data_IF_734907581815
#
_entry.id   IF_734907581815
#
_cell.length_a   1.000
_cell.length_b   1.000
_cell.length_c   1.000
_cell.angle_alpha   90.00
_cell.angle_beta   90.00
_cell.angle_gamma   90.00
#
_symmetry.space_group_name_H-M   'P 1'
#
loop_
_entity.id
_entity.type
_entity.pdbx_description
1 polymer ?
#
# COMPACT_ATOMS: atom_id res chain seq x y z
N UNK A 1 17.60 5.96 -25.66
CA UNK A 1 17.15 4.97 -26.08
C UNK A 1 16.26 4.74 -27.50
N UNK A 2 17.23 4.98 -28.62
CA UNK A 2 17.15 5.38 -29.94
C UNK A 2 17.13 4.60 -31.11
N UNK A 3 17.31 3.35 -30.84
CA UNK A 3 16.82 2.30 -31.69
C UNK A 3 15.30 1.37 -31.39
N UNK A 4 14.74 1.26 -32.94
CA UNK A 4 13.62 0.58 -32.59
C UNK A 4 13.28 -0.74 -31.54
N UNK A 5 14.24 -1.65 -32.04
CA UNK A 5 14.67 -2.63 -31.32
C UNK A 5 14.87 -2.53 -29.84
N UNK A 6 15.40 -2.01 -28.85
CA UNK A 6 15.23 -1.57 -27.56
C UNK A 6 14.18 -0.93 -27.11
N UNK A 7 12.93 -0.22 -28.39
CA UNK A 7 11.75 0.29 -27.33
C UNK A 7 11.10 -1.20 -27.43
N UNK A 8 10.87 -1.73 -28.58
CA UNK A 8 10.50 -3.30 -28.41
C UNK A 8 10.93 -3.62 -27.65
N UNK A 9 11.50 -4.31 -27.11
CA UNK A 9 12.58 -5.54 -26.43
C UNK A 9 11.41 -4.30 -24.89
N UNK A 10 11.39 -3.60 -24.43
CA UNK A 10 11.56 -3.19 -23.20
C UNK A 10 9.56 -2.74 -23.12
N UNK A 11 8.94 -2.56 -24.48
CA UNK A 11 7.62 -2.55 -23.94
C UNK A 11 7.34 -4.05 -24.01
N UNK A 12 8.01 -5.14 -24.77
CA UNK A 12 7.61 -6.67 -24.69
C UNK A 12 7.85 -7.13 -22.57
N UNK A 13 9.32 -6.68 -22.21
CA UNK A 13 9.13 -6.72 -21.15
C UNK A 13 8.11 -6.32 -20.05
N UNK A 14 8.08 -4.76 -20.21
CA UNK A 14 7.31 -4.21 -19.63
C UNK A 14 5.69 -5.08 -19.74
N UNK A 15 5.66 -5.17 -20.67
CA UNK A 15 3.94 -6.80 -20.85
C UNK A 15 4.15 -7.62 -19.84
N UNK A 16 5.60 -8.57 -20.07
CA UNK A 16 5.74 -9.87 -19.26
C UNK A 16 5.51 -9.05 -17.31
N UNK A 17 6.23 -8.13 -17.20
CA UNK A 17 6.40 -7.52 -15.65
C UNK A 17 4.89 -7.45 -15.41
N UNK A 18 3.76 -7.20 -16.34
CA UNK A 18 2.44 -6.63 -15.49
C UNK A 18 1.98 -8.10 -15.84
N UNK A 19 2.07 -9.22 -16.64
CA UNK A 19 1.69 -10.65 -16.43
C UNK A 19 1.77 -10.69 -15.35
N UNK A 20 3.41 -11.08 -15.28
CA UNK A 20 4.29 -11.21 -13.79
C UNK A 20 3.66 -11.12 -12.48
N UNK A 21 2.79 -9.71 -12.45
CA UNK A 21 2.42 -8.86 -11.51
C UNK A 21 0.64 -9.81 -11.04
N UNK A 22 0.28 -9.87 -12.02
CA UNK A 22 -0.73 -11.25 -11.65
C UNK A 22 -1.39 -12.39 -11.94
N UNK A 23 0.45 -12.99 -11.26
CA UNK A 23 0.73 -14.47 -11.35
C UNK A 23 1.12 -14.37 -9.79
N UNK A 24 1.01 -13.38 -8.89
CA UNK A 24 0.83 -13.77 -7.71
C UNK A 24 0.89 -14.99 -6.80
N UNK A 25 -0.61 -15.08 -6.66
CA UNK A 25 -1.38 -16.22 -6.59
C UNK A 25 0.07 -17.61 -6.61
N UNK A 26 -0.05 -17.41 -7.78
CA UNK A 26 1.03 -18.68 -8.43
C UNK A 26 2.62 -18.88 -7.86
N UNK A 27 2.93 -17.61 -7.03
CA UNK A 27 4.37 -18.08 -6.24
C UNK A 27 3.98 -17.75 -5.06
N UNK A 28 2.88 -17.28 -4.13
CA UNK A 28 2.31 -17.56 -3.16
C UNK A 28 2.04 -19.18 -3.03
N UNK A 29 1.47 -19.83 -4.08
CA UNK A 29 1.64 -21.19 -3.28
C UNK A 29 2.83 -21.95 -3.71
N UNK A 30 3.86 -21.76 -4.58
CA UNK A 30 4.98 -21.89 -5.15
C UNK A 30 5.67 -22.22 -3.58
N UNK A 31 5.28 -20.83 -2.65
CA UNK A 31 6.45 -20.36 -1.37
C UNK A 31 5.89 -21.64 -0.13
N UNK A 32 4.42 -22.22 -0.48
CA UNK A 32 4.18 -23.07 0.31
C UNK A 32 4.50 -24.47 -0.19
N UNK A 33 4.58 -24.63 -1.02
CA UNK A 33 5.02 -25.76 -1.76
C UNK A 33 6.54 -26.32 -1.65
N UNK A 34 7.57 -24.54 -1.38
CA UNK A 34 8.75 -25.03 -1.50
C UNK A 34 9.43 -24.31 -0.20
N UNK A 35 9.34 -24.70 1.15
CA UNK A 35 9.25 -23.86 2.22
C UNK A 35 10.62 -23.09 2.72
N UNK A 36 11.93 -23.96 1.98
CA UNK A 36 13.03 -23.43 1.49
C UNK A 36 13.22 -22.36 1.10
N UNK A 37 12.71 -21.86 0.33
CA UNK A 37 12.73 -21.49 -1.04
C UNK A 37 11.72 -20.31 -0.44
N UNK A 38 10.65 -20.21 0.22
CA UNK A 38 9.43 -19.53 0.51
C UNK A 38 9.85 -17.29 0.47
N UNK A 39 11.17 -17.32 1.38
CA UNK A 39 11.35 -15.70 1.04
C UNK A 39 11.24 -15.13 -0.64
N UNK A 40 12.05 -16.52 -1.19
CA UNK A 40 12.31 -15.86 -2.28
C UNK A 40 10.81 -15.95 -3.56
N UNK A 41 10.17 -16.73 -3.57
CA UNK A 41 9.08 -16.58 -3.90
C UNK A 41 7.84 -15.57 -3.71
N UNK A 42 8.07 -15.19 -2.51
CA UNK A 42 7.48 -14.09 -1.73
C UNK A 42 7.91 -12.85 -2.29
N UNK A 43 9.26 -12.48 -2.54
CA UNK A 43 9.86 -11.12 -3.07
C UNK A 43 9.38 -11.06 -4.92
N UNK A 44 9.23 -12.45 -5.31
CA UNK A 44 8.48 -12.51 -6.61
C UNK A 44 7.32 -12.46 -6.43
N UNK A 45 6.55 -12.14 -5.74
CA UNK A 45 5.24 -11.52 -5.35
C UNK A 45 4.86 -10.31 -5.27
N UNK A 46 6.00 -9.52 -5.14
CA UNK A 46 6.19 -8.59 -4.37
C UNK A 46 6.05 -7.68 -6.12
N UNK A 47 5.14 -6.55 -6.23
CA UNK A 47 5.26 -5.62 -7.49
C UNK A 47 6.34 -4.73 -7.34
N UNK A 48 6.76 -4.49 -6.42
CA UNK A 48 8.27 -3.48 -6.50
C UNK A 48 9.11 -4.50 -6.97
N UNK A 49 9.45 -5.41 -6.26
CA UNK A 49 10.34 -6.29 -6.97
C UNK A 49 10.21 -7.19 -8.46
N UNK A 50 9.05 -7.39 -8.43
CA UNK A 50 8.72 -7.53 -10.13
C UNK A 50 9.34 -6.56 -11.24
N UNK A 51 9.05 -5.26 -11.26
CA UNK A 51 9.15 -4.51 -11.86
C UNK A 51 10.32 -4.23 -11.89
N UNK A 52 11.64 -4.45 -10.89
CA UNK A 52 12.74 -3.72 -10.67
C UNK A 52 13.60 -5.24 -11.00
N UNK A 53 13.30 -6.30 -11.29
CA UNK A 53 13.88 -7.56 -11.73
C UNK A 53 13.77 -7.21 -13.17
N UNK A 54 12.18 -7.09 -13.67
CA UNK A 54 12.42 -7.05 -15.39
C UNK A 54 13.07 -5.87 -15.90
N UNK A 55 12.82 -4.77 -14.86
CA UNK A 55 14.38 -3.65 -15.05
C UNK A 55 15.54 -3.89 -15.20
N UNK A 56 15.85 -5.11 -14.75
CA UNK A 56 17.47 -5.74 -14.82
C UNK A 56 17.70 -6.44 -15.92
N UNK A 57 16.51 -6.95 -15.97
CA UNK A 57 16.61 -7.59 -17.34
C UNK A 57 16.86 -7.10 -18.90
N UNK A 58 16.43 -5.99 -18.48
CA UNK A 58 16.31 -4.73 -19.60
C UNK A 58 17.63 -4.84 -19.92
N UNK A 59 18.70 -4.23 -18.58
CA UNK A 59 19.67 -3.66 -18.85
C UNK A 59 20.80 -4.91 -19.34
N UNK A 60 20.19 -6.16 -18.86
CA UNK A 60 21.06 -6.80 -19.93
C UNK A 60 21.01 -7.40 -20.92
N UNK A 61 19.33 -7.34 -21.80
CA UNK A 61 19.03 -7.44 -22.93
C UNK A 61 20.00 -6.33 -23.89
N UNK A 62 20.01 -4.58 -23.28
CA UNK A 62 20.93 -3.98 -24.29
C UNK A 62 22.02 -4.12 -23.84
N UNK A 63 23.34 -4.26 -22.76
CA UNK A 63 24.08 -4.66 -22.66
C UNK A 63 24.38 -5.88 -23.96
N UNK A 64 23.91 -6.95 -24.04
CA UNK A 64 24.11 -7.56 -25.77
C UNK A 64 23.51 -7.29 -26.41
N UNK A 65 22.46 -6.37 -26.86
CA UNK A 65 22.08 -5.99 -27.88
C UNK A 65 22.71 -4.77 -28.52
N UNK A 66 23.43 -3.56 -27.86
CA UNK A 66 23.73 -2.55 -28.30
C UNK A 66 25.24 -2.28 -27.56
N UNK A 67 26.12 -3.16 -26.63
CA UNK A 67 27.05 -2.93 -26.26
C UNK A 67 26.50 -2.64 -24.52
N UNK A 68 27.76 -2.96 -23.96
CA UNK A 68 27.95 -2.93 -21.83
C UNK A 68 27.40 -1.35 -22.03
N UNK A 69 28.78 -0.63 -23.06
CA UNK A 69 28.61 0.89 -22.24
C UNK A 69 27.44 1.55 -22.64
N UNK A 70 26.70 1.57 -23.40
CA UNK A 70 25.47 2.33 -24.24
C UNK A 70 24.42 1.85 -22.82
N UNK A 71 24.42 0.39 -22.04
CA UNK A 71 23.68 -0.07 -21.15
C UNK A 71 23.71 0.90 -19.19
N UNK A 72 24.84 0.73 -19.73
CA UNK A 72 25.86 1.42 -18.35
C UNK A 72 24.98 2.66 -18.24
N UNK A 73 25.19 3.82 -19.54
CA UNK A 73 25.00 4.62 -19.49
C UNK A 73 23.61 4.98 -19.59
N UNK A 74 22.77 3.99 -19.47
CA UNK A 74 21.43 4.03 -19.84
C UNK A 74 21.16 3.80 -17.97
N UNK A 75 21.65 2.93 -17.67
CA UNK A 75 21.18 2.88 -15.98
C UNK A 75 21.67 4.35 -15.07
N UNK A 76 22.96 4.56 -15.38
CA UNK A 76 23.20 5.76 -14.47
C UNK A 76 22.68 6.84 -15.12
N UNK A 77 21.99 7.21 -16.27
CA UNK A 77 21.18 8.48 -16.78
C UNK A 77 19.54 8.14 -16.12
N UNK A 78 19.35 7.20 -14.66
CA UNK A 78 18.15 6.87 -14.28
C UNK A 78 18.42 7.70 -12.56
N UNK A 79 17.30 8.39 -12.69
CA UNK A 79 17.13 9.21 -11.06
C UNK A 79 16.63 7.99 -10.25
N UNK A 80 17.91 7.60 -9.49
CA UNK A 80 17.02 6.41 -8.14
C UNK A 80 17.05 7.21 -6.72
N UNK A 81 17.12 8.57 -7.28
CA UNK A 81 16.84 9.68 -5.77
C UNK A 81 15.46 8.93 -5.21
N UNK A 82 14.49 9.27 -5.62
CA UNK A 82 13.45 8.92 -5.27
C UNK A 82 12.74 7.61 -5.09
N UNK A 83 13.11 6.32 -5.70
CA UNK A 83 13.30 5.23 -5.31
C UNK A 83 14.06 4.75 -4.23
N UNK A 84 14.84 5.29 -3.93
CA UNK A 84 15.84 5.09 -2.87
C UNK A 84 14.85 5.97 -1.26
N UNK A 85 15.13 7.17 -1.50
CA UNK A 85 13.72 7.24 -0.46
C UNK A 85 12.99 6.54 -0.06
N UNK A 86 11.63 5.94 -1.34
CA UNK A 86 10.72 5.19 -0.75
C UNK A 86 10.93 3.98 -0.37
N UNK A 87 12.14 3.27 -0.82
CA UNK A 87 12.46 2.16 -0.03
C UNK A 87 12.92 2.29 1.49
N UNK A 88 13.72 3.16 1.43
CA UNK A 88 14.06 3.47 3.37
C UNK A 88 13.29 4.10 4.06
N UNK A 89 11.91 4.79 3.68
CA UNK A 89 10.65 5.14 3.55
C UNK A 89 9.81 4.03 4.42
N UNK A 90 9.58 3.20 3.41
CA UNK A 90 8.86 1.54 3.41
C UNK A 90 9.84 0.54 4.52
N UNK A 91 10.81 0.59 4.19
CA UNK A 91 11.41 -0.19 5.62
C UNK A 91 11.21 0.20 6.83
N UNK A 92 11.62 1.96 6.83
CA UNK A 92 11.42 2.27 8.37
C UNK A 92 9.58 2.01 8.68
N UNK A 93 8.56 2.57 7.63
CA UNK A 93 7.31 2.39 7.84
C UNK A 93 6.58 1.29 8.40
N UNK A 94 7.25 -0.13 7.82
CA UNK A 94 6.54 -1.53 8.05
C UNK A 94 7.81 -2.26 9.11
N UNK A 95 8.09 -1.09 10.00
CA UNK A 95 9.41 -1.35 11.25
C UNK A 95 8.02 -2.10 12.62
N UNK A 96 7.90 -2.80 13.34
CA UNK A 96 7.31 -2.93 14.11
C UNK A 96 7.35 -1.60 15.37
N UNK A 97 8.42 -1.08 15.82
CA UNK A 97 7.92 0.74 16.67
C UNK A 97 7.19 1.07 15.97
N UNK A 98 7.16 1.41 14.90
CA UNK A 98 6.40 2.80 14.20
C UNK A 98 4.94 1.76 14.05
N UNK A 99 4.91 0.56 13.38
CA UNK A 99 2.99 -0.08 13.57
C UNK A 99 2.49 -0.02 14.83
N UNK A 100 3.18 -0.46 15.95
CA UNK A 100 2.44 -0.09 17.32
C UNK A 100 2.50 1.33 17.90
N UNK A 101 3.40 1.92 17.40
CA UNK A 101 2.94 3.43 17.73
C UNK A 101 1.85 4.36 16.92
N UNK A 102 1.70 4.07 15.79
CA UNK A 102 0.33 4.43 14.99
C UNK A 102 -1.01 3.80 15.32
N UNK A 103 -1.00 2.61 15.86
CA UNK A 103 -2.15 1.83 16.59
C UNK A 103 -2.13 2.32 17.88
N UNK A 104 -1.35 2.97 18.59
CA UNK A 104 -1.50 3.43 19.90
C UNK A 104 -2.09 4.61 19.94
N UNK A 105 -1.75 5.78 18.92
CA UNK A 105 -1.91 6.70 18.64
C UNK A 105 -3.39 6.90 18.22
N UNK A 106 -3.81 6.09 17.48
CA UNK A 106 -5.04 5.82 16.74
C UNK A 106 -6.08 5.54 17.56
N UNK A 107 -5.75 4.56 18.57
CA UNK A 107 -6.13 4.04 20.10
C UNK A 107 -6.83 5.39 21.27
N UNK A 108 -5.36 5.63 21.38
CA UNK A 108 -6.01 7.14 21.96
C UNK A 108 -6.47 8.29 21.39
N UNK A 109 -6.96 8.42 20.16
CA UNK A 109 -7.90 9.07 19.53
C UNK A 109 -8.73 8.88 19.34
N UNK A 110 -9.16 7.70 19.09
CA UNK A 110 -10.74 6.66 19.09
C UNK A 110 -10.65 6.71 20.78
N UNK A 111 -10.46 6.84 21.51
CA UNK A 111 -11.20 7.28 23.03
C UNK A 111 -11.27 8.76 23.51
N UNK A 112 -10.38 9.50 22.96
CA UNK A 112 -10.65 10.82 23.40
C UNK A 112 -12.31 11.11 22.27
N UNK A 113 -12.28 10.46 21.46
CA UNK A 113 -13.66 11.02 20.64
C UNK A 113 -14.97 11.08 21.07
N UNK A 114 -15.56 11.83 21.00
CA UNK A 114 -16.97 12.13 21.60
C UNK A 114 -17.63 10.89 21.15
N UNK A 115 -17.40 10.08 21.06
CA UNK A 115 -18.26 8.92 19.64
C UNK A 115 -17.77 7.56 21.12
N UNK A 116 -19.00 6.50 20.44
CA UNK A 116 -18.50 5.53 20.84
C UNK A 116 -17.41 4.70 20.32
N UNK A 117 -15.73 4.29 21.32
CA UNK A 117 -14.52 3.96 20.48
C UNK A 117 -14.67 2.76 19.50
N UNK A 118 -15.24 1.98 19.38
CA UNK A 118 -15.55 0.91 18.32
C UNK A 118 -15.83 1.75 17.04
N UNK A 119 -16.77 3.04 17.16
CA UNK A 119 -16.97 3.44 15.97
C UNK A 119 -15.96 4.33 15.74
N UNK A 120 -15.53 5.02 16.74
CA UNK A 120 -14.28 5.85 16.52
C UNK A 120 -13.17 5.10 16.08
N UNK A 121 -12.75 3.90 16.39
CA UNK A 121 -11.74 2.72 15.61
C UNK A 121 -12.13 2.80 14.57
N UNK A 122 -13.44 2.05 13.98
CA UNK A 122 -13.66 1.84 12.64
C UNK A 122 -13.58 3.10 11.70
N UNK A 123 -14.05 4.63 12.00
CA UNK A 123 -13.50 5.79 11.22
C UNK A 123 -12.02 6.32 11.16
N UNK A 124 -11.29 6.39 12.18
CA UNK A 124 -9.71 6.46 12.08
C UNK A 124 -9.42 5.41 11.73
N UNK A 125 -9.40 4.00 11.12
CA UNK A 125 -9.08 3.08 10.51
C UNK A 125 -9.03 3.12 8.80
N UNK A 126 -10.58 3.56 8.60
CA UNK A 126 -11.11 4.13 7.50
C UNK A 126 -10.84 5.31 6.57
N UNK A 127 -10.65 6.12 7.73
CA UNK A 127 -10.03 7.88 7.46
C UNK A 127 -8.47 8.20 7.42
N UNK A 128 -8.30 8.34 8.91
CA UNK A 128 -7.32 8.49 9.39
C UNK A 128 -5.49 7.78 8.89
N UNK A 129 -5.96 6.92 8.68
CA UNK A 129 -5.10 5.77 8.91
C UNK A 129 -4.64 5.90 7.07
N UNK A 130 -5.78 6.09 6.26
CA UNK A 130 -5.38 5.58 4.39
C UNK A 130 -4.95 7.09 4.40
N UNK A 131 -5.53 8.47 5.07
CA UNK A 131 -4.37 10.07 4.84
C UNK A 131 -2.98 9.91 5.11
N UNK A 132 -2.85 8.65 6.26
CA UNK A 132 -1.06 8.69 6.59
C UNK A 132 -0.59 8.22 5.87
N UNK A 133 -1.27 7.13 4.74
CA UNK A 133 -0.68 6.15 3.94
C UNK A 133 0.47 7.61 3.06
N UNK A 134 -0.15 8.87 2.58
CA UNK A 134 0.93 9.85 2.32
C UNK A 134 2.13 9.77 2.77
N UNK A 135 2.22 9.71 3.94
CA UNK A 135 3.15 10.09 4.98
C UNK A 135 4.05 8.64 4.96
N UNK A 136 3.49 7.61 5.36
CA UNK A 136 4.18 5.88 5.44
C UNK A 136 4.31 4.82 4.56
N UNK A 137 3.43 5.15 3.11
CA UNK A 137 2.87 4.11 2.21
C UNK A 137 2.30 3.56 2.23
N UNK A 138 1.25 3.30 1.36
CA UNK A 138 -0.29 2.69 1.03
C UNK A 138 -0.06 1.32 1.29
N UNK A 139 0.89 0.78 1.08
CA UNK A 139 1.23 -1.17 2.02
C UNK A 139 1.19 -0.49 3.55
N UNK A 140 1.99 0.16 4.03
CA UNK A 140 1.87 -0.13 5.22
C UNK A 140 0.31 0.94 6.02
N UNK A 141 -0.18 1.57 5.19
CA UNK A 141 -1.35 1.90 5.74
C UNK A 141 -2.47 0.69 5.88
N UNK A 142 -2.47 0.24 4.80
CA UNK A 142 -3.36 -1.01 4.63
C UNK A 142 -3.31 -2.04 5.74
N UNK A 143 -2.35 -1.89 6.22
CA UNK A 143 -1.63 -3.53 6.58
C UNK A 143 -1.92 -2.95 7.98
N UNK A 144 -2.08 -1.21 8.83
CA UNK A 144 -2.27 -1.36 9.66
C UNK A 144 -3.99 -0.57 10.00
N UNK A 145 -4.53 -0.67 9.01
CA UNK A 145 -5.98 -0.20 9.03
C UNK A 145 -6.68 -1.74 9.00
N UNK A 146 -5.86 -2.90 8.34
CA UNK A 146 -6.43 -4.18 8.37
C UNK A 146 -6.31 -4.46 9.55
N UNK A 147 -5.26 -4.30 10.23
CA UNK A 147 -4.81 -4.80 11.51
C UNK A 147 -5.96 -4.59 12.73
N UNK A 148 -6.84 -3.16 12.33
CA UNK A 148 -7.60 -2.42 13.31
C UNK A 148 -8.65 -2.83 12.90
N UNK A 149 -9.33 -3.06 12.23
CA UNK A 149 -10.81 -3.16 11.13
C UNK A 149 -10.92 -4.72 11.53
N UNK A 150 -10.15 -5.35 11.00
CA UNK A 150 -10.20 -7.07 10.84
C UNK A 150 -11.02 -7.21 12.55
N UNK A 151 -10.44 -7.56 13.68
CA UNK A 151 -11.41 -7.79 15.14
C UNK A 151 -12.36 -7.28 15.31
N UNK A 152 -12.84 -6.18 14.25
CA UNK A 152 -14.48 -5.16 14.46
C UNK A 152 -15.32 -5.61 13.58
N UNK A 153 -15.04 -5.81 12.11
CA UNK A 153 -15.93 -6.34 10.89
C UNK A 153 -16.01 -7.32 10.61
N UNK A 154 -14.41 -8.37 10.09
CA UNK A 154 -14.55 -9.36 9.64
C UNK A 154 -14.71 -10.57 10.99
N UNK A 155 -15.85 -10.00 11.47
CA UNK A 155 -16.52 -11.47 12.90
C UNK A 155 -17.65 -11.98 12.52
N UNK A 156 -18.07 -12.76 13.25
CA UNK A 156 -19.46 -13.78 12.82
C UNK A 156 -20.54 -12.47 13.51
N UNK A 157 -21.24 -12.69 12.67
CA UNK A 157 -22.87 -11.30 13.10
C UNK A 157 -22.55 -9.90 12.28
N UNK A 158 -21.25 -9.69 11.56
CA UNK A 158 -21.31 -8.57 11.14
C UNK A 158 -21.90 -9.04 9.24
N UNK A 159 -23.23 -8.52 8.63
CA UNK A 159 -23.63 -8.62 7.85
C UNK A 159 -22.47 -9.27 6.26
N UNK A 160 -22.77 -9.82 5.64
CA UNK A 160 -20.95 -10.08 4.39
C UNK A 160 -20.98 -8.57 3.24
N UNK A 161 -22.33 -8.17 3.45
CA UNK A 161 -22.45 -6.72 2.56
C UNK A 161 -21.49 -5.46 3.04
N UNK A 162 -21.83 -5.80 4.32
CA UNK A 162 -20.99 -4.48 5.80
C UNK A 162 -19.41 -5.02 5.01
N UNK A 163 -18.99 -5.87 5.53
CA UNK A 163 -17.45 -6.46 5.16
C UNK A 163 -17.02 -6.37 3.61
N UNK A 164 -17.76 -6.08 2.66
CA UNK A 164 -17.15 -6.25 1.48
C UNK A 164 -17.37 -4.54 1.67
N UNK A 165 -18.64 -3.79 1.49
CA UNK A 165 -18.42 -2.39 1.59
C UNK A 165 -17.16 -1.74 2.55
N UNK A 166 -16.94 -2.09 3.78
CA UNK A 166 -15.88 -1.91 4.60
C UNK A 166 -14.29 -2.35 3.83
N UNK A 167 -14.45 -3.40 3.13
CA UNK A 167 -13.04 -3.67 2.55
C UNK A 167 -13.31 -2.62 1.08
N UNK A 168 -14.30 -2.79 0.45
CA UNK A 168 -13.92 -1.79 -0.22
C UNK A 168 -13.70 -0.08 -0.34
N UNK A 169 -14.34 -0.14 0.54
CA UNK A 169 -13.83 1.64 1.33
C UNK A 169 -12.31 1.95 1.67
N UNK A 170 -12.31 0.59 2.44
CA UNK A 170 -10.88 0.61 2.77
C UNK A 170 -9.58 0.63 1.46
N UNK A 171 -9.92 -0.20 0.45
CA UNK A 171 -9.00 -0.37 -0.96
C UNK A 171 -8.93 1.23 -1.30
N UNK A 172 -10.12 1.76 -1.24
CA UNK A 172 -10.05 3.00 -2.21
C UNK A 172 -10.03 4.67 -1.52
N UNK A 173 -9.75 4.25 -0.41
CA UNK A 173 -9.02 5.34 0.70
C UNK A 173 -8.05 5.18 0.64
N UNK A 174 -7.73 3.76 0.91
CA UNK A 174 -5.66 3.95 0.74
C UNK A 174 -4.92 4.34 -0.23
N UNK A 175 -5.90 3.86 -1.66
CA UNK A 175 -5.38 4.28 -2.92
C UNK A 175 -5.58 5.81 -3.13
N UNK A 176 -6.66 6.55 -2.73
CA UNK A 176 -7.07 8.05 -3.00
C UNK A 176 -6.48 8.57 -1.81
N UNK A 177 -5.88 8.37 -0.39
CA UNK A 177 -5.47 8.86 0.62
C UNK A 177 -3.54 8.59 0.01
N UNK A 178 -3.06 8.17 -0.88
CA UNK A 178 -1.61 7.88 -0.74
C UNK A 178 -1.53 9.44 -1.91
N UNK A 179 -2.20 9.98 -2.49
CA UNK A 179 -2.07 10.85 -3.29
C UNK A 179 -1.92 12.72 -2.48
N UNK A 180 -1.91 12.61 -1.17
CA UNK A 180 -1.04 13.49 -0.53
C UNK A 180 0.14 14.32 -1.40
N UNK A 181 0.94 13.20 -1.40
CA UNK A 181 2.68 13.36 -1.73
C UNK A 181 2.45 12.86 -2.83
N UNK A 182 4.01 13.15 -3.73
CA UNK A 182 4.49 12.61 -4.79
C UNK A 182 4.97 11.50 -4.41
N UNK A 183 5.19 10.63 -3.71
CA UNK A 183 5.96 9.42 -3.62
C UNK A 183 5.09 8.51 -2.62
N UNK A 184 4.52 8.19 -2.13
CA UNK A 184 3.59 7.54 -1.47
C UNK A 184 2.82 6.54 -1.91
N UNK A 185 2.07 7.12 -3.16
CA UNK A 185 1.22 6.08 -4.10
C UNK A 185 2.19 5.63 -5.94
N UNK A 186 2.88 4.27 -5.90
CA UNK A 186 3.19 4.20 -6.75
C UNK A 186 2.92 4.76 -8.29
N UNK A 187 1.39 5.01 -8.21
CA UNK A 187 0.88 5.22 -9.70
C UNK A 187 1.40 6.47 -9.56
N UNK A 188 2.02 8.07 -8.86
CA UNK A 188 2.01 9.00 -8.92
C UNK A 188 3.78 9.13 -8.97
N UNK A 189 4.47 8.47 -8.03
CA UNK A 189 5.65 8.22 -8.31
C UNK A 189 6.26 8.13 -9.61
N UNK A 190 4.94 6.79 -10.38
CA UNK A 190 5.84 6.74 -11.90
C UNK A 190 5.50 7.84 -12.91
N UNK A 191 5.09 8.63 -12.60
CA UNK A 191 4.71 10.37 -13.27
C UNK A 191 5.00 11.35 -13.00
N UNK A 192 5.48 11.60 -11.80
CA UNK A 192 5.76 12.77 -11.14
C UNK A 192 6.97 13.66 -11.40
N UNK A 193 7.85 12.28 -11.53
CA UNK A 193 9.29 12.92 -11.95
C UNK A 193 9.19 13.76 -13.41
N UNK A 194 8.24 12.83 -14.15
CA UNK A 194 8.22 13.22 -16.05
C UNK A 194 6.89 14.46 -15.73
N UNK A 195 6.32 15.36 -14.68
CA UNK A 195 5.55 16.03 -15.12
C UNK A 195 6.13 17.01 -13.68
N UNK A 196 7.09 16.75 -13.11
CA UNK A 196 7.41 18.08 -12.10
C UNK A 196 6.55 17.88 -10.96
N UNK A 197 5.61 17.08 -10.65
CA UNK A 197 4.62 16.73 -9.83
C UNK A 197 5.58 16.99 -8.42
N UNK A 198 5.83 17.97 -7.62
CA UNK A 198 5.95 18.24 -6.27
C UNK A 198 4.89 17.24 -5.16
N UNK A 199 5.43 17.36 -4.27
CA UNK A 199 4.30 17.16 -2.71
C UNK A 199 3.79 18.23 -2.61
N UNK A 200 3.80 19.60 -2.55
CA UNK A 200 3.24 20.95 -2.55
C UNK A 200 1.78 20.86 -3.83
N UNK A 201 2.51 20.69 -4.63
CA UNK A 201 1.37 20.38 -6.20
C UNK A 201 0.14 19.33 -5.94
N UNK A 202 0.54 18.26 -5.50
CA UNK A 202 -0.21 16.90 -5.24
C UNK A 202 -0.91 17.52 -4.20
N UNK A 203 -0.47 18.00 -2.75
CA UNK A 203 -1.46 18.16 -1.75
C UNK A 203 -2.47 19.51 -2.19
N UNK A 204 -2.11 20.84 -3.37
CA UNK A 204 -3.01 21.68 -3.36
C UNK A 204 -3.92 21.51 -4.26
N UNK A 205 -3.41 20.95 -5.15
CA UNK A 205 -4.39 20.09 -7.06
C UNK A 205 -5.10 18.96 -6.28
N UNK A 206 -4.48 17.89 -5.80
CA UNK A 206 -5.37 16.28 -5.83
C UNK A 206 -5.40 15.70 -4.28
N UNK A 207 -5.06 16.45 -3.14
CA UNK A 207 -4.67 15.73 -2.18
C UNK A 207 -5.75 16.23 -0.99
N UNK A 208 -6.77 17.38 -1.28
CA UNK A 208 -7.47 18.16 -0.44
C UNK A 208 -8.90 17.46 -1.05
N UNK A 209 -8.94 17.21 -2.61
CA UNK A 209 -10.07 16.20 -2.86
C UNK A 209 -10.31 14.93 -2.50
N UNK A 210 -8.91 13.88 -2.54
CA UNK A 210 -8.58 13.15 -1.96
C UNK A 210 -9.31 12.91 -0.61
N UNK A 211 -8.90 13.70 0.28
CA UNK A 211 -8.61 14.17 1.77
C UNK A 211 -10.64 14.26 2.26
N UNK A 212 -11.15 14.79 1.35
CA UNK A 212 -12.53 15.16 1.06
C UNK A 212 -13.39 13.62 1.10
N UNK A 213 -12.65 12.94 0.02
CA UNK A 213 -13.30 11.96 -0.51
C UNK A 213 -13.47 10.35 0.17
N UNK A 214 -12.29 10.34 1.27
CA UNK A 214 -11.67 9.76 1.87
C UNK A 214 -12.56 9.83 3.24
N UNK A 215 -12.93 11.41 3.63
CA UNK A 215 -13.61 11.46 4.67
C UNK A 215 -15.18 11.31 4.47
N UNK A 216 -15.81 11.39 3.34
CA UNK A 216 -16.54 11.14 3.09
C UNK A 216 -17.15 9.71 3.31
N UNK A 217 -16.29 8.79 2.22
CA UNK A 217 -16.46 7.00 2.46
C UNK A 217 -16.49 6.71 3.35
N UNK A 218 -15.62 7.49 4.16
CA UNK A 218 -15.15 6.69 6.04
C UNK A 218 -16.54 6.85 6.82
N UNK A 219 -16.65 7.95 6.49
CA UNK A 219 -18.28 8.65 7.72
C UNK A 219 -19.41 7.27 7.17
N UNK A 220 -19.33 7.40 5.72
CA UNK A 220 -20.85 6.77 5.33
C UNK A 220 -20.67 5.43 5.88
N UNK A 221 -19.65 5.07 5.40
CA UNK A 221 -19.21 3.55 6.07
C UNK A 221 -19.28 3.24 7.41
N UNK A 222 -18.75 3.84 8.19
CA UNK A 222 -18.73 3.88 9.51
C UNK A 222 -20.08 3.95 10.15
N UNK A 223 -21.07 4.90 9.63
CA UNK A 223 -22.40 5.25 9.87
C UNK A 223 -23.40 4.09 9.50
N UNK A 224 -23.35 3.27 8.30
CA UNK A 224 -23.55 2.20 8.45
C UNK A 224 -23.12 0.73 9.12
N UNK A 225 -21.56 0.57 9.15
CA UNK A 225 -21.49 -0.48 10.58
C UNK A 225 -22.36 -0.08 12.13
N UNK A 226 -21.75 1.03 11.99
CA UNK A 226 -22.38 1.53 13.66
C UNK A 226 -23.18 0.29 14.94
N UNK A 227 -24.52 0.05 14.00
CA UNK A 227 -25.22 -1.32 14.52
C UNK A 227 -24.46 -2.60 14.59
N UNK A 228 -23.60 -2.90 14.25
CA UNK A 228 -23.07 -4.19 14.08
C UNK A 228 -21.59 -3.88 14.63
N UNK A 229 -20.89 -2.84 14.89
CA UNK A 229 -20.07 -2.68 15.60
C UNK A 229 -19.73 -3.50 16.81
N UNK A 230 -18.98 -4.27 17.67
CA UNK A 230 -18.75 -4.52 18.70
C UNK A 230 -18.90 -3.58 19.89
N UNK A 231 -19.62 -4.06 21.30
CA UNK A 231 -19.62 -3.33 22.58
C UNK A 231 -17.96 -2.73 22.57
N UNK A 232 -17.26 -1.44 23.84
CA UNK A 232 -15.67 -1.39 24.09
C UNK A 232 -15.37 -2.84 24.95
N UNK A 233 -16.44 -3.08 25.96
CA UNK A 233 -16.22 -4.26 26.45
C UNK A 233 -15.73 -5.43 25.43
N UNK A 234 -16.59 -5.87 24.66
CA UNK A 234 -16.15 -6.90 24.06
C UNK A 234 -15.23 -7.06 23.13
N UNK A 235 -14.36 -5.69 22.21
CA UNK A 235 -13.19 -5.72 22.28
C UNK A 235 -12.04 -5.72 22.94
N UNK A 236 -12.44 -5.75 24.12
CA UNK A 236 -11.29 -5.11 26.09
C UNK A 236 -10.91 -7.06 25.84
N UNK A 237 -12.05 -7.79 26.09
CA UNK A 237 -11.95 -9.19 26.65
C UNK A 237 -11.58 -10.51 25.28
N UNK A 238 -11.69 -9.79 24.23
CA UNK A 238 -10.36 -10.53 22.57
C UNK A 238 -9.34 -10.00 22.46
N UNK A 239 -8.94 -8.79 23.18
CA UNK A 239 -7.78 -8.35 22.76
C UNK A 239 -7.00 -8.95 24.01
N UNK A 240 -7.18 -8.98 25.36
CA UNK A 240 -6.96 -9.95 26.26
C UNK A 240 -6.41 -11.84 26.10
N UNK A 241 -7.74 -12.27 25.77
CA UNK A 241 -8.26 -13.48 25.08
C UNK A 241 -6.58 -13.41 23.92
N UNK A 242 -6.08 -12.65 23.09
CA UNK A 242 -5.48 -13.00 22.12
C UNK A 242 -4.40 -12.61 22.67
N UNK A 243 -3.21 -11.84 23.62
CA UNK A 243 -2.51 -11.68 24.78
C UNK A 243 -2.16 -13.13 25.17
N UNK A 244 -3.31 -14.04 25.72
CA UNK A 244 -2.90 -14.94 26.69
C UNK A 244 -2.01 -16.42 25.58
N UNK A 245 -2.35 -16.08 24.25
CA UNK A 245 -1.54 -17.14 22.61
C UNK A 245 -0.82 -16.53 22.19
#
# INVERSE_FOLDING_TARGET
MNTPLIQWIAAALFGVALLHTFSVKFFERLSHRYPRHAGLFHLLGEVEVVFGFWAMVLIVAMALTVGGPQALQYAESRNYTEPLFVFVVMVIAASRPVLRTVVAIVHTLAKLAPVPTPLATAWLGLAAVPLLGSLITEPAAMTIAALMLAPQIFRTGVPERLKYLALGVLFVNVSIGGTLTSYAAPPVLMVAATWGWDSAFMLTTFGWKAALAVLVNATACALALRRHLPSAEALQAGREAADQH
#
